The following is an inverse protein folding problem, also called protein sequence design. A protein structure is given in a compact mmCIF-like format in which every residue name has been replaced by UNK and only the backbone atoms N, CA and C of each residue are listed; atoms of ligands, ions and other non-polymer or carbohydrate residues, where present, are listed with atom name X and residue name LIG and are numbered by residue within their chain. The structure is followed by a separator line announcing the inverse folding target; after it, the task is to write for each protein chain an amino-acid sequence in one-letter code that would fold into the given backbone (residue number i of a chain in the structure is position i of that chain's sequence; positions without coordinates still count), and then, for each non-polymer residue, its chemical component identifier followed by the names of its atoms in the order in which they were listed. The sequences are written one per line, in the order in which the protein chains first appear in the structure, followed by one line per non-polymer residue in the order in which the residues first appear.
data_IF_053280696740
#
_entry.id   IF_053280696740
#
_cell.length_a   1.000
_cell.length_b   1.000
_cell.length_c   1.000
_cell.angle_alpha   90.00
_cell.angle_beta   90.00
_cell.angle_gamma   90.00
#
_symmetry.space_group_name_H-M   'P 1'
#
loop_
_entity.id
_entity.type
_entity.pdbx_description
1 polymer ?
#
# COMPACT_ATOMS: atom_id res chain seq x y z
N UNK A 1 4.49 10.57 43.50
CA UNK A 1 4.07 11.21 44.84
C UNK A 1 4.58 10.83 46.11
N UNK A 2 4.69 11.80 47.10
CA UNK A 2 5.79 11.05 48.09
C UNK A 2 4.66 10.60 48.76
N UNK A 3 3.64 10.54 49.57
CA UNK A 3 2.59 10.14 50.69
C UNK A 3 2.47 8.84 50.13
N UNK A 4 2.40 8.58 49.02
CA UNK A 4 2.13 6.96 48.12
C UNK A 4 3.47 6.13 48.61
N UNK A 5 4.44 6.58 48.20
CA UNK A 5 5.73 6.08 48.42
C UNK A 5 6.27 6.02 49.72
N UNK A 6 5.89 6.89 50.39
CA UNK A 6 6.10 6.31 51.97
C UNK A 6 5.35 5.58 52.99
N UNK A 7 4.26 5.31 51.94
CA UNK A 7 3.24 4.30 52.75
C UNK A 7 1.58 4.84 53.81
N UNK A 8 1.91 6.06 53.44
CA UNK A 8 0.87 6.62 54.11
C UNK A 8 -0.49 6.12 53.81
N UNK A 9 -1.23 5.77 54.93
CA UNK A 9 -3.02 5.60 54.68
C UNK A 9 -3.86 6.16 53.62
N UNK A 10 -4.41 5.91 53.31
CA UNK A 10 -5.09 7.11 51.99
C UNK A 10 -5.94 8.19 53.00
N UNK A 11 -6.89 7.93 53.76
CA UNK A 11 -6.98 9.38 54.98
C UNK A 11 -5.99 10.19 55.02
N UNK A 12 -4.69 9.66 55.34
CA UNK A 12 -3.53 10.59 55.59
C UNK A 12 -3.19 11.56 54.20
N UNK A 13 -2.96 10.77 53.12
CA UNK A 13 -2.64 11.31 52.15
C UNK A 13 -3.54 12.26 51.56
N UNK A 14 -4.60 12.34 51.09
CA UNK A 14 -6.00 13.14 51.36
C UNK A 14 -5.96 14.43 52.51
N UNK A 15 -5.54 13.98 53.37
CA UNK A 15 -5.37 15.08 54.59
C UNK A 15 -3.90 15.85 53.95
N UNK A 16 -3.16 15.10 54.07
CA UNK A 16 -1.98 15.73 53.40
C UNK A 16 -1.77 16.64 51.91
N UNK A 17 -2.44 16.39 50.97
CA UNK A 17 -2.69 16.92 49.89
C UNK A 17 -3.60 18.31 50.12
N UNK A 18 -4.89 17.72 50.91
CA UNK A 18 -5.63 19.20 51.24
C UNK A 18 -4.58 20.32 51.71
N UNK A 19 -4.04 19.80 53.00
CA UNK A 19 -3.34 20.54 53.64
C UNK A 19 -1.97 21.70 52.96
N UNK A 20 -1.61 20.65 51.56
CA UNK A 20 -0.58 21.35 50.83
C UNK A 20 -1.22 22.60 49.55
N UNK A 21 -2.46 22.15 49.44
CA UNK A 21 -3.45 22.81 48.22
C UNK A 21 -3.89 24.38 49.33
N UNK A 22 -4.04 24.10 50.82
CA UNK A 22 -4.35 25.32 51.41
C UNK A 22 -3.12 26.14 52.00
N UNK A 23 -2.19 25.74 51.89
CA UNK A 23 -0.94 26.10 52.27
C UNK A 23 -0.25 26.88 51.06
N UNK A 24 -0.78 26.47 49.68
CA UNK A 24 -0.32 27.08 48.40
C UNK A 24 -1.16 28.25 48.22
N UNK A 25 -2.26 28.22 48.12
CA UNK A 25 -3.74 29.39 48.20
C UNK A 25 -3.35 30.51 49.24
N UNK A 26 -3.01 29.94 50.57
CA UNK A 26 -2.42 31.04 51.63
C UNK A 26 -1.26 31.74 51.60
N UNK A 27 -0.45 31.17 51.06
CA UNK A 27 0.83 31.65 50.61
C UNK A 27 0.85 32.90 49.57
N UNK A 28 0.20 32.99 48.68
CA UNK A 28 -0.19 33.24 47.88
C UNK A 28 0.40 35.12 48.30
N UNK A 29 1.68 35.36 46.97
CA UNK A 29 1.74 37.18 47.28
C UNK A 29 2.38 37.23 48.18
N UNK A 30 2.52 36.93 49.95
CA UNK A 30 2.55 37.09 51.24
C UNK A 30 4.10 36.46 51.67
N UNK A 31 4.99 37.44 52.06
CA UNK A 31 6.20 36.98 52.99
C UNK A 31 6.41 35.42 53.59
N UNK A 32 7.90 35.19 53.28
CA UNK A 32 8.28 33.81 53.81
C UNK A 32 8.00 34.02 54.97
N UNK A 33 8.24 34.70 55.98
CA UNK A 33 7.98 35.09 57.56
C UNK A 33 6.31 35.09 57.81
N UNK A 34 5.04 34.71 56.72
CA UNK A 34 4.38 34.89 56.88
C UNK A 34 3.94 33.09 56.94
N UNK A 35 4.22 32.55 55.46
CA UNK A 35 4.22 31.31 55.41
C UNK A 35 4.89 30.60 56.41
N UNK A 36 5.62 30.55 57.20
CA UNK A 36 6.23 29.79 58.42
C UNK A 36 5.10 30.16 59.24
N UNK A 37 4.76 31.33 59.93
CA UNK A 37 3.47 31.00 60.97
C UNK A 37 2.55 30.72 59.98
N UNK A 38 1.36 30.63 58.76
CA UNK A 38 0.84 29.90 58.74
C UNK A 38 0.74 27.96 58.85
N UNK A 39 2.03 27.74 58.30
CA UNK A 39 2.46 26.55 58.20
C UNK A 39 2.61 26.27 59.54
N UNK A 40 2.99 26.83 60.91
CA UNK A 40 2.84 25.76 61.89
C UNK A 40 1.59 25.84 63.05
N UNK A 41 0.73 27.03 62.05
CA UNK A 41 -0.79 27.45 62.29
C UNK A 41 -1.40 25.31 61.60
N UNK A 42 -1.21 25.71 60.40
CA UNK A 42 -1.64 24.43 59.75
C UNK A 42 -1.29 23.16 60.46
N UNK A 43 -0.09 23.25 60.62
CA UNK A 43 0.51 21.64 61.29
C UNK A 43 -0.19 21.05 62.64
N UNK A 44 -0.93 21.93 63.92
CA UNK A 44 -1.48 22.38 64.81
C UNK A 44 -2.83 21.56 64.66
N UNK A 45 -3.30 22.42 63.34
CA UNK A 45 -5.07 21.51 62.91
C UNK A 45 -4.63 20.76 62.42
N UNK A 46 -4.06 20.70 61.52
CA UNK A 46 -3.62 18.68 61.03
C UNK A 46 -2.87 17.50 61.51
N UNK A 47 -2.73 17.78 62.78
CA UNK A 47 -1.84 17.19 63.91
C UNK A 47 -3.07 16.42 64.42
N UNK A 48 -4.24 16.38 64.32
CA UNK A 48 -5.27 15.20 64.68
C UNK A 48 -5.49 14.58 63.96
N UNK A 49 -5.46 15.05 62.46
CA UNK A 49 -5.69 13.91 61.11
C UNK A 49 -4.29 13.20 60.57
N UNK A 50 -3.16 13.78 61.25
CA UNK A 50 -2.12 13.33 60.50
C UNK A 50 -1.16 12.82 62.00
N UNK A 51 -0.66 11.88 61.54
CA UNK A 51 -0.07 11.38 62.64
C UNK A 51 1.21 12.16 62.86
N UNK A 52 1.95 11.99 63.79
CA UNK A 52 3.05 12.98 64.26
C UNK A 52 4.63 12.33 63.65
N UNK A 53 4.40 11.37 63.10
CA UNK A 53 5.94 10.65 62.41
C UNK A 53 5.35 11.15 60.83
N UNK A 54 3.76 10.97 60.42
CA UNK A 54 3.91 11.56 58.65
C UNK A 54 3.77 12.99 58.71
N UNK A 55 3.48 13.81 59.86
CA UNK A 55 3.57 15.16 59.72
C UNK A 55 4.96 15.58 59.21
N UNK A 56 6.11 14.93 60.25
CA UNK A 56 7.66 14.94 60.08
C UNK A 56 7.78 14.86 58.78
N UNK A 57 7.59 13.69 58.76
CA UNK A 57 7.99 13.65 56.89
C UNK A 57 7.89 14.44 55.74
N UNK A 58 6.74 14.69 55.60
CA UNK A 58 5.83 15.58 54.89
C UNK A 58 6.03 17.10 55.28
N UNK A 59 6.79 17.82 56.42
CA UNK A 59 7.21 18.80 57.09
C UNK A 59 8.64 19.05 55.95
N UNK A 60 9.38 17.61 56.08
CA UNK A 60 11.05 18.23 55.46
C UNK A 60 10.97 17.95 54.53
N UNK A 61 10.43 17.06 53.59
CA UNK A 61 9.91 17.14 52.38
C UNK A 61 9.07 18.94 52.10
N UNK A 62 8.44 18.92 52.58
CA UNK A 62 7.86 20.45 51.87
C UNK A 62 8.74 21.65 52.26
N UNK A 63 9.88 21.23 53.41
CA UNK A 63 10.43 22.77 53.96
C UNK A 63 11.76 22.19 52.52
N UNK A 64 12.07 21.17 52.16
CA UNK A 64 12.96 20.90 50.82
C UNK A 64 12.75 21.38 50.02
N UNK A 65 11.15 20.95 49.23
CA UNK A 65 10.80 21.90 48.04
C UNK A 65 10.27 22.76 47.63
N UNK A 66 9.21 22.90 48.50
CA UNK A 66 8.65 24.24 48.37
C UNK A 66 9.05 25.54 49.38
N UNK A 67 9.53 25.13 50.55
CA UNK A 67 10.09 26.76 51.18
C UNK A 67 11.47 27.19 50.96
N UNK A 68 12.35 26.06 50.25
CA UNK A 68 13.49 26.40 49.78
C UNK A 68 13.75 26.84 48.81
N UNK A 69 12.61 27.08 47.99
CA UNK A 69 12.48 27.57 46.49
C UNK A 69 11.16 28.99 46.69
N UNK A 70 11.22 29.31 47.72
CA UNK A 70 9.74 30.09 47.90
C UNK A 70 9.76 31.09 47.05
N UNK A 71 10.54 31.89 46.92
CA UNK A 71 10.83 33.50 45.92
C UNK A 71 10.43 32.91 44.64
N UNK A 72 10.84 31.84 44.05
CA UNK A 72 10.85 31.65 42.74
C UNK A 72 9.45 30.63 42.30
N UNK A 73 8.58 30.12 43.50
CA UNK A 73 7.25 29.46 43.42
C UNK A 73 6.17 31.02 43.68
N UNK A 74 6.55 32.03 44.49
CA UNK A 74 6.46 33.51 44.29
C UNK A 74 6.22 33.80 43.34
N UNK A 75 7.21 34.05 42.68
CA UNK A 75 7.60 35.08 41.28
C UNK A 75 6.44 33.73 40.23
N UNK A 76 6.63 32.71 40.36
CA UNK A 76 5.44 31.29 39.56
C UNK A 76 4.23 31.99 39.68
N UNK A 77 3.35 31.72 41.14
CA UNK A 77 2.04 31.87 40.89
C UNK A 77 1.31 33.23 40.91
N UNK A 78 2.37 34.63 40.96
CA UNK A 78 2.10 35.80 41.02
C UNK A 78 2.19 36.81 39.29
N UNK A 79 3.09 35.50 38.85
CA UNK A 79 3.18 36.01 37.20
C UNK A 79 1.81 34.93 36.91
N UNK A 80 1.11 35.80 35.98
CA UNK A 80 0.02 35.83 34.63
C UNK A 80 0.60 35.24 33.81
N UNK A 81 1.12 33.59 33.87
CA UNK A 81 1.49 33.41 32.59
C UNK A 81 0.22 33.29 31.19
N UNK A 82 1.08 34.19 30.04
CA UNK A 82 0.10 33.69 28.80
C UNK A 82 -0.26 32.45 28.76
N UNK A 83 -1.39 32.13 28.55
CA UNK A 83 -1.90 30.33 28.15
C UNK A 83 -1.11 30.61 27.26
N UNK A 84 0.04 29.71 26.50
CA UNK A 84 0.84 29.21 25.53
C UNK A 84 -0.51 28.33 24.91
N UNK A 85 -1.47 28.47 24.16
CA UNK A 85 -2.35 28.38 23.43
C UNK A 85 -1.78 28.21 21.69
N UNK A 86 -0.74 26.82 22.04
CA UNK A 86 -0.38 26.03 20.96
C UNK A 86 -1.23 25.94 19.93
N UNK A 87 -2.22 26.61 19.17
CA UNK A 87 -2.87 26.39 17.88
C UNK A 87 -2.27 25.80 17.05
N UNK A 88 -2.13 24.35 17.22
CA UNK A 88 -1.59 23.25 15.59
C UNK A 88 -3.07 22.85 14.73
N UNK A 89 -3.50 24.16 14.02
CA UNK A 89 -4.56 23.87 13.15
C UNK A 89 -3.58 22.42 12.49
N UNK A 90 -3.98 21.31 12.72
CA UNK A 90 -3.68 20.27 11.74
C UNK A 90 -4.56 19.16 11.17
N UNK A 91 -5.06 19.50 10.25
CA UNK A 91 -6.28 18.59 9.99
C UNK A 91 -5.83 17.52 9.91
N UNK A 92 -6.73 16.70 10.52
CA UNK A 92 -6.46 15.10 10.85
C UNK A 92 -7.08 14.40 9.45
N UNK A 93 -6.23 13.92 8.99
CA UNK A 93 -6.95 13.25 7.72
C UNK A 93 -7.21 11.81 8.27
N UNK A 94 -8.31 11.62 8.64
CA UNK A 94 -9.42 10.30 9.01
C UNK A 94 -9.08 9.54 7.93
N UNK A 95 -8.27 8.19 8.00
CA UNK A 95 -8.52 7.30 7.10
C UNK A 95 -9.65 7.10 6.58
N UNK A 96 -9.49 6.58 5.06
CA UNK A 96 -10.86 6.45 4.54
C UNK A 96 -11.44 5.05 5.14
N UNK A 97 -13.11 5.12 5.36
CA UNK A 97 -13.68 4.26 6.23
C UNK A 97 -13.54 2.92 5.67
N UNK A 98 -13.09 1.83 6.70
CA UNK A 98 -13.44 0.30 5.94
C UNK A 98 -14.47 0.05 5.02
N UNK A 99 -14.22 -0.78 4.22
CA UNK A 99 -15.01 -1.44 3.13
C UNK A 99 -16.25 -2.20 3.49
N UNK A 100 -17.21 -2.54 3.61
CA UNK A 100 -18.11 -2.85 4.67
C UNK A 100 -18.11 -4.18 4.30
N UNK A 101 -18.36 -4.87 5.20
CA UNK A 101 -18.36 -6.24 5.56
C UNK A 101 -19.43 -7.13 4.24
N UNK A 102 -19.69 -6.75 3.80
CA UNK A 102 -20.97 -7.34 2.32
C UNK A 102 -19.75 -7.50 1.25
N UNK A 103 -18.94 -7.05 1.23
CA UNK A 103 -17.96 -6.74 0.19
C UNK A 103 -16.64 -7.86 -0.11
N UNK A 104 -16.39 -8.42 1.38
CA UNK A 104 -15.94 -8.96 1.93
C UNK A 104 -15.67 -10.59 1.08
N UNK A 105 -14.49 -10.80 0.82
CA UNK A 105 -14.23 -12.59 0.00
C UNK A 105 -13.81 -13.57 1.25
N UNK A 106 -14.44 -14.49 0.68
CA UNK A 106 -13.61 -15.55 1.18
C UNK A 106 -12.43 -15.74 1.21
N UNK A 107 -11.74 -16.26 2.35
CA UNK A 107 -9.55 -16.32 2.18
C UNK A 107 -9.47 -17.30 0.79
N UNK A 108 -9.95 -18.24 0.43
CA UNK A 108 -9.28 -18.71 -0.26
C UNK A 108 -9.66 -18.09 -1.63
N UNK A 109 -10.92 -17.50 -2.20
CA UNK A 109 -11.55 -16.97 -3.23
C UNK A 109 -10.44 -15.73 -3.54
N UNK A 110 -10.24 -14.66 -1.89
CA UNK A 110 -9.03 -14.02 -2.34
C UNK A 110 -7.63 -14.59 -2.69
N UNK A 111 -7.25 -15.52 -1.60
CA UNK A 111 -5.82 -15.83 -2.43
C UNK A 111 -5.56 -16.18 -3.88
N UNK A 112 -7.00 -16.93 -4.48
CA UNK A 112 -6.85 -17.43 -5.57
C UNK A 112 -6.78 -16.15 -6.78
N UNK A 113 -7.74 -15.13 -6.21
CA UNK A 113 -7.87 -14.16 -7.04
C UNK A 113 -6.46 -13.20 -7.26
N UNK A 114 -5.80 -13.10 -6.19
CA UNK A 114 -4.27 -12.40 -6.04
C UNK A 114 -3.25 -13.45 -6.47
N UNK A 115 -3.28 -14.90 -6.66
CA UNK A 115 -2.53 -15.71 -7.29
C UNK A 115 -2.36 -15.68 -9.26
N UNK A 116 -4.22 -14.99 -9.63
CA UNK A 116 -4.46 -15.13 -10.73
C UNK A 116 -3.97 -13.91 -10.91
N UNK A 117 -4.15 -12.57 -10.41
CA UNK A 117 -3.53 -11.36 -10.72
C UNK A 117 -2.39 -11.21 -11.05
N UNK A 118 -1.39 -11.62 -9.75
CA UNK A 118 -0.14 -12.05 -10.58
C UNK A 118 0.63 -12.52 -11.40
N UNK A 119 -0.18 -13.65 -11.88
CA UNK A 119 -0.06 -13.99 -13.37
C UNK A 119 -0.04 -13.88 -14.43
N UNK A 120 -1.45 -12.31 -14.09
CA UNK A 120 -1.73 -11.69 -15.25
C UNK A 120 -1.16 -10.63 -15.39
N UNK A 121 0.03 -9.90 -14.41
CA UNK A 121 0.79 -8.68 -14.31
C UNK A 121 1.87 -9.44 -15.25
N UNK A 122 3.19 -10.65 -14.81
CA UNK A 122 3.86 -11.10 -15.77
C UNK A 122 3.50 -11.36 -16.82
N UNK A 123 2.31 -12.05 -17.06
CA UNK A 123 1.72 -12.14 -18.43
C UNK A 123 1.91 -10.44 -19.55
N UNK A 124 1.40 -9.58 -18.64
CA UNK A 124 1.53 -7.90 -19.28
C UNK A 124 2.57 -7.52 -19.48
N UNK A 125 3.41 -7.49 -18.54
CA UNK A 125 4.66 -7.27 -18.41
C UNK A 125 6.11 -7.86 -19.43
N UNK A 126 5.54 -9.38 -19.81
CA UNK A 126 6.27 -10.61 -20.66
C UNK A 126 5.77 -9.71 -22.38
N UNK A 127 4.30 -9.40 -22.76
CA UNK A 127 3.62 -8.50 -24.05
C UNK A 127 4.10 -7.19 -24.38
N UNK A 128 4.48 -6.34 -23.28
CA UNK A 128 5.41 -5.14 -22.85
C UNK A 128 6.30 -5.15 -23.74
N UNK A 129 7.35 -6.19 -22.56
CA UNK A 129 8.70 -5.97 -23.31
C UNK A 129 8.91 -7.20 -24.68
N UNK A 130 7.87 -7.59 -25.15
CA UNK A 130 8.23 -8.54 -26.59
C UNK A 130 7.63 -7.13 -27.26
N UNK A 131 6.56 -6.23 -27.26
CA UNK A 131 6.12 -5.33 -28.47
C UNK A 131 7.51 -4.09 -28.20
N UNK A 132 7.92 -3.97 -27.08
CA UNK A 132 9.15 -3.43 -27.21
C UNK A 132 10.51 -3.80 -28.31
N UNK A 133 10.55 -4.99 -28.19
CA UNK A 133 11.53 -5.91 -28.79
C UNK A 133 11.31 -6.04 -30.75
N UNK A 134 9.68 -5.79 -31.07
CA UNK A 134 9.34 -6.24 -32.13
C UNK A 134 9.36 -4.89 -32.59
N UNK A 135 9.33 -3.49 -31.62
CA UNK A 135 9.70 -2.24 -32.34
C UNK A 135 11.39 -1.55 -32.86
N UNK A 136 12.09 -2.06 -32.03
CA UNK A 136 13.50 -1.88 -32.19
C UNK A 136 14.18 -2.99 -33.48
N UNK A 137 13.49 -4.12 -33.55
CA UNK A 137 13.31 -4.98 -34.53
C UNK A 137 12.66 -4.27 -35.74
N UNK A 138 11.91 -3.79 -36.14
CA UNK A 138 11.45 -2.88 -36.99
C UNK A 138 12.34 -1.87 -37.30
N UNK A 139 13.00 -1.24 -36.37
CA UNK A 139 13.64 0.00 -36.58
C UNK A 139 14.92 -0.29 -37.00
N UNK A 140 15.68 -1.71 -36.73
CA UNK A 140 17.02 -1.65 -37.21
C UNK A 140 16.29 -2.49 -38.86
N UNK A 141 15.45 -3.13 -38.87
CA UNK A 141 14.89 -4.02 -40.25
C UNK A 141 14.86 -2.32 -41.37
N UNK A 142 14.24 -1.17 -40.89
CA UNK A 142 14.36 -0.08 -41.33
C UNK A 142 15.40 0.48 -42.00
N UNK A 143 16.68 0.25 -40.98
CA UNK A 143 18.02 0.77 -41.16
C UNK A 143 18.32 -0.17 -42.38
N UNK A 144 18.36 -1.00 -42.35
CA UNK A 144 19.00 -2.29 -43.31
C UNK A 144 18.26 -1.92 -44.44
N UNK A 145 17.17 -1.71 -44.96
CA UNK A 145 16.72 -1.45 -45.87
C UNK A 145 16.84 -0.05 -46.60
N UNK A 146 17.59 1.17 -45.81
CA UNK A 146 18.07 2.58 -46.27
C UNK A 146 19.64 2.40 -46.42
N UNK A 147 19.87 1.49 -45.78
CA UNK A 147 21.85 0.64 -46.36
C UNK A 147 21.53 -0.05 -47.60
N UNK A 148 20.82 -0.68 -47.70
CA UNK A 148 20.77 -0.94 -49.29
C UNK A 148 20.06 -0.20 -50.23
N UNK A 149 19.27 0.55 -50.16
CA UNK A 149 18.78 1.87 -51.06
C UNK A 149 19.98 2.67 -50.42
N UNK A 150 21.04 3.26 -49.96
CA UNK A 150 22.15 4.17 -50.33
C UNK A 150 22.99 3.68 -50.88
N UNK A 151 23.56 2.09 -51.00
CA UNK A 151 24.13 1.46 -51.85
C UNK A 151 23.28 1.37 -53.04
N UNK A 152 22.40 1.19 -53.41
CA UNK A 152 21.83 1.00 -54.70
C UNK A 152 22.12 2.56 -55.75
N UNK A 153 21.95 3.96 -54.78
CA UNK A 153 22.06 4.77 -55.03
C UNK A 153 23.42 5.49 -55.62
N UNK A 154 24.71 4.76 -54.82
CA UNK A 154 25.93 4.85 -55.24
C UNK A 154 26.53 4.37 -56.72
N UNK A 155 25.80 3.23 -56.52
CA UNK A 155 26.49 2.48 -57.84
C UNK A 155 26.57 2.90 -59.06
N UNK A 156 27.50 3.63 -59.79
CA UNK A 156 27.81 3.66 -60.88
C UNK A 156 27.34 2.81 -62.38
N UNK A 157 26.40 3.40 -62.85
CA UNK A 157 25.91 2.82 -64.57
C UNK A 157 27.16 2.61 -65.23
N UNK A 158 27.74 1.35 -65.91
CA UNK A 158 27.19 0.35 -66.14
C UNK A 158 27.48 -0.69 -64.89
N UNK A 159 26.44 -1.34 -64.62
CA UNK A 159 26.59 -2.35 -63.59
C UNK A 159 27.72 -3.55 -64.01
N UNK A 160 28.26 -4.00 -63.21
CA UNK A 160 28.72 -5.19 -63.43
C UNK A 160 28.38 -6.27 -62.89
N UNK A 161 28.23 -7.77 -63.58
CA UNK A 161 27.49 -8.68 -63.26
C UNK A 161 27.97 -9.43 -61.23
N UNK A 162 28.81 -8.91 -61.12
CA UNK A 162 29.75 -9.41 -60.18
C UNK A 162 28.57 -8.94 -58.69
N UNK A 163 28.89 -7.37 -58.80
CA UNK A 163 27.95 -6.55 -58.13
C UNK A 163 26.43 -6.62 -57.66
N UNK A 164 25.75 -7.24 -58.85
CA UNK A 164 24.34 -7.28 -58.95
C UNK A 164 24.15 -9.03 -58.10
N UNK A 165 25.15 -9.72 -58.30
CA UNK A 165 24.84 -10.81 -57.66
C UNK A 165 24.89 -10.46 -55.59
N UNK A 166 26.11 -10.12 -55.81
CA UNK A 166 26.24 -9.74 -54.04
C UNK A 166 25.06 -8.69 -53.90
N UNK A 167 24.76 -7.86 -54.39
CA UNK A 167 22.87 -7.32 -54.13
C UNK A 167 21.83 -7.98 -53.70
N UNK A 168 21.68 -8.99 -54.56
CA UNK A 168 21.06 -10.07 -54.67
C UNK A 168 20.81 -10.50 -53.48
N UNK A 169 22.19 -11.01 -52.90
CA UNK A 169 22.44 -12.23 -52.29
C UNK A 169 22.15 -11.51 -50.55
N UNK A 170 22.53 -10.24 -50.96
CA UNK A 170 22.32 -9.29 -49.89
C UNK A 170 20.95 -9.09 -49.48
N UNK A 171 20.13 -8.79 -50.60
CA UNK A 171 18.82 -8.52 -50.05
C UNK A 171 18.34 -9.93 -49.67
N UNK A 172 18.63 -11.01 -50.24
CA UNK A 172 17.68 -12.10 -50.46
C UNK A 172 18.31 -12.87 -48.56
N UNK A 173 19.32 -12.73 -48.00
CA UNK A 173 19.94 -12.71 -46.67
C UNK A 173 19.30 -11.91 -45.56
N UNK A 174 19.13 -10.16 -46.21
CA UNK A 174 18.38 -9.47 -45.30
C UNK A 174 16.64 -10.27 -45.33
N UNK A 175 16.21 -10.57 -46.29
CA UNK A 175 14.82 -11.09 -46.25
C UNK A 175 14.38 -12.53 -45.53
N UNK A 176 15.60 -13.38 -45.77
CA UNK A 176 15.48 -14.40 -45.19
C UNK A 176 15.80 -14.55 -43.30
N UNK A 177 16.85 -13.37 -42.96
CA UNK A 177 16.92 -12.51 -41.70
C UNK A 177 15.50 -12.57 -40.97
N UNK A 178 15.01 -11.59 -41.76
CA UNK A 178 13.83 -10.91 -41.14
C UNK A 178 12.59 -12.25 -40.72
N UNK A 179 12.06 -12.90 -41.81
CA UNK A 179 11.12 -13.79 -42.32
C UNK A 179 11.58 -14.78 -41.12
N UNK A 180 12.85 -15.02 -40.89
CA UNK A 180 13.39 -16.17 -39.57
C UNK A 180 12.97 -16.02 -38.46
N UNK A 181 13.15 -14.52 -38.22
CA UNK A 181 13.32 -13.61 -36.87
C UNK A 181 11.99 -13.30 -36.04
N UNK A 182 10.70 -13.45 -37.57
CA UNK A 182 9.48 -13.20 -37.33
C UNK A 182 8.55 -14.39 -36.82
N UNK A 183 8.83 -15.68 -37.60
CA UNK A 183 8.63 -16.65 -37.31
C UNK A 183 9.07 -17.12 -35.58
N UNK A 184 9.99 -16.88 -35.45
CA UNK A 184 10.70 -16.99 -34.30
C UNK A 184 10.14 -16.30 -33.13
N UNK A 185 9.57 -15.18 -33.57
CA UNK A 185 8.96 -14.33 -32.47
C UNK A 185 7.44 -14.75 -32.39
N UNK A 186 6.48 -15.07 -33.50
CA UNK A 186 5.83 -15.96 -33.27
C UNK A 186 5.45 -17.39 -32.78
N UNK A 187 7.00 -18.05 -32.62
CA UNK A 187 6.62 -19.34 -32.13
C UNK A 187 6.79 -18.87 -30.22
N UNK A 188 7.57 -17.86 -30.31
CA UNK A 188 8.12 -18.05 -28.82
C UNK A 188 6.69 -16.88 -27.87
N UNK A 189 5.63 -16.11 -28.81
CA UNK A 189 4.34 -15.57 -28.43
C UNK A 189 3.32 -16.74 -28.22
N UNK A 190 3.78 -17.55 -29.20
CA UNK A 190 2.65 -18.92 -28.54
C UNK A 190 2.94 -19.75 -27.63
N UNK A 191 4.36 -20.11 -27.62
CA UNK A 191 4.91 -20.73 -25.99
C UNK A 191 4.23 -20.17 -25.28
N UNK A 192 5.12 -18.72 -24.83
CA UNK A 192 4.12 -17.97 -23.76
C UNK A 192 3.08 -17.79 -23.46
N UNK A 193 2.03 -17.44 -24.25
CA UNK A 193 0.77 -17.48 -24.32
C UNK A 193 0.12 -18.91 -23.77
N UNK A 194 0.77 -20.32 -24.51
CA UNK A 194 0.42 -21.43 -23.71
C UNK A 194 0.83 -21.67 -22.56
N UNK A 195 2.29 -21.41 -21.79
CA UNK A 195 2.48 -20.91 -20.37
C UNK A 195 1.71 -20.57 -19.45
N UNK A 196 1.30 -19.28 -20.07
CA UNK A 196 0.58 -18.68 -19.09
C UNK A 196 -0.15 -19.20 -18.54
N UNK A 197 -0.94 -19.60 -19.55
CA UNK A 197 -2.13 -19.90 -19.55
C UNK A 197 -2.50 -22.05 -18.86
N UNK A 198 -1.38 -22.46 -19.10
CA UNK A 198 -0.84 -23.76 -17.98
C UNK A 198 -0.76 -23.26 -16.60
N UNK A 199 0.21 -22.01 -16.23
CA UNK A 199 0.15 -21.54 -15.15
C UNK A 199 -1.10 -21.19 -14.64
N UNK A 200 -2.15 -20.55 -15.02
CA UNK A 200 -3.78 -20.06 -14.87
C UNK A 200 -4.27 -21.56 -14.18
N UNK A 201 -4.07 -22.39 -15.21
CA UNK A 201 -4.85 -23.90 -14.85
C UNK A 201 -4.30 -24.73 -13.66
N UNK A 202 -3.10 -24.51 -13.19
CA UNK A 202 -2.26 -25.61 -12.43
C UNK A 202 -2.53 -24.86 -10.64
N UNK A 203 -3.41 -22.90 -10.80
CA UNK A 203 -3.84 -22.95 -9.63
C UNK A 203 -4.98 -23.46 -9.20
N UNK A 204 -4.84 -23.94 -8.02
CA UNK A 204 -5.99 -24.91 -7.78
C UNK A 204 -7.23 -23.64 -7.62
N UNK A 205 -8.33 -24.10 -8.19
CA UNK A 205 -9.56 -23.13 -8.18
C UNK A 205 -10.58 -23.52 -6.64
N UNK A 206 -11.30 -22.53 -5.84
CA UNK A 206 -11.87 -22.86 -4.99
C UNK A 206 -13.37 -23.61 -5.41
N UNK A 207 -13.58 -24.35 -4.68
CA UNK A 207 -15.30 -25.08 -5.33
C UNK A 207 -16.46 -24.02 -5.53
N UNK A 208 -16.31 -22.97 -4.54
CA UNK A 208 -17.50 -21.86 -4.65
C UNK A 208 -17.65 -20.87 -6.08
N UNK A 209 -16.66 -21.38 -6.43
CA UNK A 209 -16.01 -20.48 -8.05
C UNK A 209 -16.87 -21.39 -9.50
N UNK A 210 -17.10 -23.00 -8.55
CA UNK A 210 -17.48 -23.62 -10.14
C UNK A 210 -16.81 -24.12 -11.19
N UNK A 211 -17.26 -25.06 -11.86
CA UNK A 211 -16.09 -25.60 -12.88
C UNK A 211 -15.69 -24.42 -13.38
N UNK A 212 -14.08 -24.93 -13.85
CA UNK A 212 -12.87 -23.63 -14.86
C UNK A 212 -14.07 -23.68 -16.37
N UNK A 213 -13.46 -22.41 -16.79
CA UNK A 213 -14.03 -21.90 -18.19
C UNK A 213 -13.55 -22.99 -19.07
N UNK A 214 -13.61 -23.51 -19.68
CA UNK A 214 -12.73 -23.96 -21.05
C UNK A 214 -12.20 -22.97 -22.01
N UNK A 215 -11.41 -23.18 -21.89
CA UNK A 215 -10.70 -22.01 -22.93
C UNK A 215 -10.85 -22.97 -23.99
N UNK A 216 -11.43 -21.91 -25.22
CA UNK A 216 -11.95 -22.22 -26.38
C UNK A 216 -10.88 -22.37 -27.32
N UNK A 217 -10.15 -23.56 -27.71
CA UNK A 217 -9.20 -23.88 -29.02
C UNK A 217 -9.50 -22.83 -29.80
N UNK A 218 -8.92 -21.49 -30.21
CA UNK A 218 -9.62 -21.48 -31.56
C UNK A 218 -8.28 -22.21 -32.90
N UNK A 219 -9.68 -23.10 -32.86
CA UNK A 219 -9.10 -24.00 -34.30
C UNK A 219 -9.24 -23.50 -35.45
N UNK A 220 -7.98 -22.61 -36.16
CA UNK A 220 -7.81 -21.72 -37.40
C UNK A 220 -7.76 -22.86 -38.33
N UNK A 221 -8.30 -23.90 -38.53
CA UNK A 221 -8.48 -24.94 -39.47
C UNK A 221 -9.69 -24.40 -40.55
N UNK A 222 -9.81 -23.60 -40.86
CA UNK A 222 -11.10 -23.36 -41.90
C UNK A 222 -12.38 -24.39 -41.84
N UNK A 223 -12.99 -23.75 -41.59
CA UNK A 223 -14.71 -24.79 -41.80
C UNK A 223 -14.83 -25.30 -43.91
N UNK A 224 -14.48 -25.98 -44.35
CA UNK A 224 -15.09 -26.20 -45.95
C UNK A 224 -16.58 -25.49 -45.63
N UNK A 225 -16.63 -25.05 -46.75
CA UNK A 225 -18.62 -24.81 -46.56
C UNK A 225 -19.08 -26.43 -47.49
N UNK A 226 -19.85 -27.12 -46.74
CA UNK A 226 -20.69 -27.96 -47.47
C UNK A 226 -21.40 -27.09 -47.88
N UNK A 227 -21.45 -27.86 -49.48
CA UNK A 227 -22.37 -27.61 -50.59
C UNK A 227 -23.78 -27.59 -50.01
N UNK A 228 -24.57 -27.01 -50.29
CA UNK A 228 -25.59 -27.25 -50.39
C UNK A 228 -26.39 -28.39 -51.55
N UNK A 229 -27.25 -28.95 -51.49
CA UNK A 229 -28.35 -29.31 -52.23
C UNK A 229 -29.56 -29.07 -52.05
N UNK A 230 -30.33 -29.14 -53.43
CA UNK A 230 -31.85 -28.46 -52.86
C UNK A 230 -32.90 -29.51 -52.56
N UNK A 231 -33.74 -28.87 -51.54
CA UNK A 231 -35.02 -29.01 -51.44
C UNK A 231 -35.77 -30.13 -52.13
N UNK A 232 -37.21 -30.09 -51.67
CA UNK A 232 -38.39 -30.51 -50.63
C UNK A 232 -39.10 -31.38 -51.26
N UNK A 233 -39.65 -32.04 -50.22
CA UNK A 233 -41.37 -33.07 -50.60
C UNK A 233 -42.17 -32.79 -49.17
N UNK A 234 -43.02 -31.93 -49.36
CA UNK A 234 -44.54 -32.20 -48.95
C UNK A 234 -44.90 -33.50 -48.79
N UNK A 235 -46.06 -33.82 -47.70
CA UNK A 235 -47.16 -34.77 -48.33
C UNK A 235 -47.66 -35.07 -46.78
N UNK A 236 -48.22 -34.55 -46.48
CA UNK A 236 -49.69 -34.50 -45.69
C UNK A 236 -50.46 -35.89 -44.86
N UNK A 237 -51.10 -35.05 -43.91
CA UNK A 237 -52.22 -36.02 -43.39
C UNK A 237 -52.58 -37.09 -42.55
N UNK A 238 -52.90 -37.23 -41.43
CA UNK A 238 -54.40 -37.52 -40.35
C UNK A 238 -54.19 -38.70 -39.37
N UNK A 239 -54.96 -38.52 -38.45
CA UNK A 239 -55.45 -39.18 -37.75
C UNK A 239 -54.68 -40.13 -36.55
N UNK A 240 -55.01 -40.15 -34.91
CA UNK A 240 -56.21 -40.35 -34.50
C UNK A 240 -56.11 -40.64 -32.92
N UNK A 241 -56.68 -39.67 -31.98
CA UNK A 241 -56.77 -40.61 -30.52
C UNK A 241 -56.70 -41.15 -29.99
N UNK A 242 -55.83 -40.39 -28.31
CA UNK A 242 -56.58 -40.96 -27.65
C UNK A 242 -56.14 -40.16 -26.51
#
# INVERSE_FOLDING_TARGET
MLCIQKGFPWPHVCAAFTMADEMLQGCKGKPLTYAIMLYKEKCSQYLKSLSEKNLNIFTTHFFSSFMQHYSLMQFVFMQNREKLTIRLSQSVETSEPPLAFKEGKEVDIYEYEQKIKQIEVLEKQCEDERLNSEKEAKQDKERRIQEIEEKLEQLEVPLEREQLVELINDIAASHLSVTSASLQSQILKTRDEVTFMLEKTIVPRPAALGIPPRYKTKSSLGKHPKSAKDAPKQRSSSKLRK
#
